data_IF_158934362441
#
_entry.id   IF_158934362441
#
_cell.length_a   1.000
_cell.length_b   1.000
_cell.length_c   1.000
_cell.angle_alpha   90.00
_cell.angle_beta   90.00
_cell.angle_gamma   90.00
#
_symmetry.space_group_name_H-M   'P 1'
#
loop_
_entity.id
_entity.type
_entity.pdbx_description
1 polymer ?
#
# COMPACT_ATOMS: atom_id res chain seq x y z
N UNK A 1 -4.10 -14.94 -19.90
CA UNK A 1 -2.79 -13.86 -20.59
C UNK A 1 -3.77 -12.06 -19.69
N UNK A 2 -5.15 -12.36 -19.23
CA UNK A 2 -5.67 -10.94 -19.08
C UNK A 2 -6.08 -10.46 -18.25
N UNK A 3 -6.38 -11.17 -16.41
CA UNK A 3 -7.34 -10.76 -15.66
C UNK A 3 -6.13 -9.98 -14.35
N UNK A 4 -4.85 -9.55 -14.77
CA UNK A 4 -3.72 -9.31 -13.52
C UNK A 4 -2.90 -7.90 -13.92
N UNK A 5 -3.19 -7.26 -15.30
CA UNK A 5 -1.86 -6.09 -15.55
C UNK A 5 -3.03 -5.16 -15.54
N UNK A 6 -3.99 -5.64 -16.21
CA UNK A 6 -5.16 -4.38 -16.07
C UNK A 6 -5.45 -4.05 -14.77
N UNK A 7 -5.39 -4.96 -14.12
CA UNK A 7 -5.95 -4.71 -12.31
C UNK A 7 -4.95 -4.15 -12.28
N UNK A 8 -3.77 -4.57 -12.36
CA UNK A 8 -2.52 -3.74 -11.13
C UNK A 8 -2.42 -2.41 -12.07
N UNK A 9 -2.23 -1.85 -13.17
CA UNK A 9 -2.20 -0.81 -13.71
C UNK A 9 -3.41 0.29 -13.67
N UNK A 10 -4.66 -0.04 -13.33
CA UNK A 10 -5.73 0.11 -12.72
C UNK A 10 -5.87 1.20 -11.41
N UNK A 11 -5.20 -0.15 -10.57
CA UNK A 11 -5.41 0.33 -9.00
C UNK A 11 -4.36 1.43 -8.83
N UNK A 12 -2.93 0.86 -9.61
CA UNK A 12 -1.72 2.06 -9.19
C UNK A 12 -2.36 3.32 -9.70
N UNK A 13 -2.76 3.79 -11.01
CA UNK A 13 -3.43 5.14 -11.64
C UNK A 13 -4.17 5.60 -10.69
N UNK A 14 -5.16 5.05 -9.87
CA UNK A 14 -6.16 5.40 -9.17
C UNK A 14 -5.53 5.56 -7.59
N UNK A 15 -4.76 5.08 -7.49
CA UNK A 15 -4.00 5.20 -5.89
C UNK A 15 -2.80 6.46 -6.45
N UNK A 16 -2.43 6.86 -7.55
CA UNK A 16 -2.02 8.19 -7.87
C UNK A 16 -2.57 9.13 -7.41
N UNK A 17 -3.53 8.68 -8.41
CA UNK A 17 -4.93 9.81 -8.32
C UNK A 17 -5.09 10.62 -7.30
N UNK A 18 -5.51 9.40 -6.25
CA UNK A 18 -6.52 9.81 -5.31
C UNK A 18 -5.37 10.59 -4.13
N UNK A 19 -3.82 10.13 -4.52
CA UNK A 19 -2.76 10.98 -3.42
C UNK A 19 -2.52 12.50 -4.07
N UNK A 20 -2.96 12.19 -5.41
CA UNK A 20 -2.58 13.81 -6.15
C UNK A 20 -4.00 14.82 -5.77
N UNK A 21 -5.43 14.16 -6.11
CA UNK A 21 -6.38 14.90 -5.18
C UNK A 21 -6.14 15.24 -3.85
N UNK A 22 -5.59 14.74 -3.26
CA UNK A 22 -5.46 15.02 -1.66
C UNK A 22 -4.25 15.62 -1.55
N UNK A 23 -3.44 16.11 -2.26
CA UNK A 23 -2.53 16.97 -2.57
C UNK A 23 -3.01 18.09 -2.71
N UNK A 24 -3.28 18.51 -3.97
CA UNK A 24 -3.70 19.66 -4.86
C UNK A 24 -5.14 19.99 -4.24
N UNK A 25 -5.94 19.40 -3.54
CA UNK A 25 -6.94 19.63 -3.11
C UNK A 25 -7.58 19.66 -1.64
N UNK A 26 -6.74 18.94 -0.99
CA UNK A 26 -7.00 18.92 0.87
C UNK A 26 -6.48 20.51 1.74
N UNK A 27 -5.34 20.75 0.66
CA UNK A 27 -4.95 22.10 1.53
C UNK A 27 -6.30 22.84 1.28
N UNK A 28 -6.10 23.35 -0.09
CA UNK A 28 -6.74 24.20 -0.93
C UNK A 28 -8.40 24.39 -0.54
N UNK A 29 -8.96 23.25 -0.45
CA UNK A 29 -10.78 23.52 0.49
C UNK A 29 -10.86 23.38 1.83
N UNK A 30 -9.68 22.60 2.71
CA UNK A 30 -9.78 22.54 3.93
C UNK A 30 -8.92 22.74 5.08
N UNK A 31 -7.95 23.65 4.36
CA UNK A 31 -6.92 24.44 5.23
C UNK A 31 -7.68 25.42 6.04
N UNK A 32 -9.00 25.83 5.70
CA UNK A 32 -9.88 26.83 6.33
C UNK A 32 -10.91 26.53 6.35
N UNK A 33 -11.13 25.43 6.74
CA UNK A 33 -12.49 24.54 7.35
C UNK A 33 -12.81 25.02 8.67
N UNK A 34 -11.95 25.63 9.51
CA UNK A 34 -11.58 26.05 10.94
C UNK A 34 -11.66 27.75 11.06
N UNK A 35 -11.33 28.35 10.40
CA UNK A 35 -11.64 29.96 9.92
C UNK A 35 -12.62 30.30 9.71
N UNK A 36 -13.25 29.73 8.79
CA UNK A 36 -14.65 30.18 8.39
C UNK A 36 -15.64 29.36 8.94
N UNK A 37 -15.71 28.45 10.04
CA UNK A 37 -16.75 27.80 11.27
C UNK A 37 -17.04 29.01 12.04
N UNK A 38 -18.39 29.79 11.66
CA UNK A 38 -18.68 31.70 12.63
C UNK A 38 -19.96 30.58 13.26
N UNK A 39 -20.31 30.77 14.67
CA UNK A 39 -21.11 30.83 15.33
C UNK A 39 -21.68 32.45 15.81
N UNK A 40 -23.48 31.77 15.38
CA UNK A 40 -24.10 33.32 15.79
C UNK A 40 -24.03 33.77 18.05
N UNK A 41 -22.54 33.72 17.90
CA UNK A 41 -22.71 34.53 19.88
C UNK A 41 -21.49 35.76 19.66
N UNK A 42 -21.39 35.82 20.86
CA UNK A 42 -20.45 36.61 21.35
C UNK A 42 -19.66 36.06 22.29
N UNK A 43 -19.90 34.97 22.82
CA UNK A 43 -19.18 34.39 23.81
C UNK A 43 -17.65 33.67 23.90
N UNK A 44 -16.41 33.99 24.31
CA UNK A 44 -15.29 33.19 24.29
C UNK A 44 -15.30 32.03 24.22
N UNK A 45 -14.91 31.28 23.16
CA UNK A 45 -14.69 29.39 23.14
C UNK A 45 -15.73 29.29 23.09
N UNK A 46 -17.05 29.61 22.45
CA UNK A 46 -17.84 28.75 22.39
C UNK A 46 -17.66 28.21 20.94
N UNK A 47 -17.43 28.81 19.87
CA UNK A 47 -16.97 28.58 18.52
C UNK A 47 -15.99 27.34 18.25
N UNK A 48 -15.08 27.29 19.17
CA UNK A 48 -13.43 26.23 19.04
C UNK A 48 -14.62 25.02 19.96
N UNK A 49 -15.29 24.80 20.91
CA UNK A 49 -16.19 23.89 21.44
C UNK A 49 -17.26 23.18 20.52
N UNK A 50 -17.89 24.18 19.61
CA UNK A 50 -19.01 23.63 18.47
C UNK A 50 -18.10 23.39 17.34
N UNK A 51 -16.93 23.52 17.35
CA UNK A 51 -16.11 22.56 15.93
C UNK A 51 -15.61 21.87 16.37
N UNK A 52 -15.48 21.90 17.91
CA UNK A 52 -14.59 20.27 17.85
C UNK A 52 -15.85 19.38 17.95
N UNK A 53 -16.84 19.82 18.40
CA UNK A 53 -18.13 18.77 18.43
C UNK A 53 -18.92 18.16 17.38
N UNK A 54 -19.13 19.29 16.18
CA UNK A 54 -19.28 19.04 15.16
C UNK A 54 -18.31 18.87 14.08
N UNK A 55 -17.22 18.61 14.46
CA UNK A 55 -15.96 18.12 13.38
C UNK A 55 -14.94 17.49 14.47
N UNK A 56 -15.62 16.33 15.44
CA UNK A 56 -14.48 15.78 16.28
C UNK A 56 -13.00 15.28 15.27
N UNK A 57 -13.03 14.99 14.09
CA UNK A 57 -12.41 14.44 13.32
C UNK A 57 -12.49 15.24 11.84
N UNK A 58 -11.99 16.00 11.44
CA UNK A 58 -11.71 16.77 10.32
C UNK A 58 -12.19 15.34 8.92
N UNK A 59 -12.88 15.40 7.93
CA UNK A 59 -12.68 15.10 7.01
C UNK A 59 -11.72 14.88 6.46
N UNK A 60 -10.41 15.70 6.62
CA UNK A 60 -8.85 15.45 5.60
C UNK A 60 -8.14 14.43 6.73
N UNK A 61 -8.16 14.18 7.71
CA UNK A 61 -7.74 13.80 8.98
C UNK A 61 -8.19 11.87 8.83
N UNK A 62 -9.00 11.90 8.24
CA UNK A 62 -10.20 10.34 7.96
C UNK A 62 -9.48 9.96 6.78
N UNK A 63 -9.55 11.52 6.04
CA UNK A 63 -8.92 10.78 4.25
C UNK A 63 -7.24 10.73 4.18
N UNK A 64 -6.11 10.87 5.42
CA UNK A 64 -5.14 10.88 4.99
C UNK A 64 -5.07 9.54 5.97
N UNK A 65 -5.76 9.49 7.50
CA UNK A 65 -5.51 7.87 7.81
C UNK A 65 -5.68 7.38 6.91
N UNK A 66 -6.98 7.05 5.94
CA UNK A 66 -7.11 6.29 4.91
C UNK A 66 -6.08 5.89 3.95
N UNK A 67 -5.57 7.17 3.44
CA UNK A 67 -4.14 6.53 2.58
C UNK A 67 -3.19 5.89 3.12
N UNK A 68 -2.68 6.10 4.18
CA UNK A 68 -2.05 5.30 5.29
C UNK A 68 -2.01 4.00 5.26
N UNK A 69 -3.04 3.89 5.81
CA UNK A 69 -3.92 2.50 6.03
C UNK A 69 -4.04 1.52 4.96
N UNK A 70 -4.46 2.32 3.66
CA UNK A 70 -4.49 1.33 2.44
C UNK A 70 -3.28 1.26 1.61
N UNK A 71 -2.35 2.35 2.15
CA UNK A 71 -0.78 1.96 1.48
C UNK A 71 0.08 0.92 2.21
N UNK A 72 -0.26 0.73 3.35
CA UNK A 72 0.55 0.44 4.18
C UNK A 72 0.86 -1.21 3.77
N UNK A 73 -0.71 -1.89 3.28
CA UNK A 73 -0.01 -3.40 2.40
C UNK A 73 0.71 -3.60 1.47
N UNK A 74 0.38 -2.54 0.71
CA UNK A 74 1.29 -2.63 -0.64
C UNK A 74 2.98 -2.22 -0.40
N UNK A 75 3.35 -1.33 0.90
CA UNK A 75 4.55 -1.42 1.21
C UNK A 75 4.92 -2.97 1.60
N UNK A 76 4.07 -3.43 2.46
CA UNK A 76 4.25 -4.55 3.04
C UNK A 76 4.60 -5.67 2.07
N UNK A 77 3.97 -5.73 1.22
CA UNK A 77 4.05 -6.64 0.09
C UNK A 77 4.99 -6.64 -1.20
N UNK A 78 5.34 -5.46 -1.11
CA UNK A 78 6.66 -4.51 -1.84
C UNK A 78 8.14 -5.60 -0.85
N UNK A 79 8.24 -4.88 0.23
CA UNK A 79 9.10 -5.42 1.10
C UNK A 79 9.11 -6.74 1.10
N UNK A 80 7.83 -7.49 1.34
CA UNK A 80 8.40 -8.91 1.43
C UNK A 80 8.44 -9.88 -0.02
N UNK A 81 8.39 -8.84 -1.40
CA UNK A 81 8.81 -9.36 -2.25
C UNK A 81 10.07 -8.96 -2.55
N UNK A 82 10.63 -7.91 -2.42
CA UNK A 82 12.14 -7.67 -2.12
C UNK A 82 12.60 -8.81 -1.55
N UNK A 83 12.27 -8.75 0.33
CA UNK A 83 13.56 -9.34 0.90
C UNK A 83 13.32 -11.22 0.25
N UNK A 84 11.97 -11.80 -0.04
CA UNK A 84 11.79 -12.93 -0.82
C UNK A 84 13.46 -13.32 -2.15
N UNK A 85 12.79 -12.42 -3.03
CA UNK A 85 13.83 -12.30 -4.25
C UNK A 85 15.26 -12.61 -3.28
N UNK A 86 15.88 -11.57 -2.67
CA UNK A 86 17.55 -11.05 -2.35
C UNK A 86 17.72 -12.55 -1.41
N UNK A 87 16.46 -13.22 -1.02
CA UNK A 87 17.07 -14.50 0.27
C UNK A 87 17.10 -15.91 -0.97
N UNK A 88 16.36 -15.95 -2.10
CA UNK A 88 16.46 -17.12 -2.90
C UNK A 88 17.52 -16.38 -3.91
N UNK A 89 18.20 -15.77 -3.99
CA UNK A 89 19.81 -15.47 -4.83
C UNK A 89 20.61 -15.64 -3.92
N UNK A 90 21.10 -15.18 -2.89
CA UNK A 90 21.83 -16.23 -1.68
C UNK A 90 21.75 -17.33 -1.96
N UNK A 91 20.87 -17.72 -1.43
CA UNK A 91 20.62 -19.29 -1.60
C UNK A 91 21.29 -20.15 -3.12
N UNK A 92 21.02 -19.11 -3.74
CA UNK A 92 21.30 -20.14 -4.94
C UNK A 92 23.12 -19.66 -5.21
N UNK A 93 23.23 -18.56 -4.58
CA UNK A 93 24.88 -18.07 -5.11
C UNK A 93 25.56 -19.12 -4.26
N UNK A 94 24.96 -19.67 -2.68
CA UNK A 94 25.54 -20.49 -1.60
C UNK A 94 25.08 -21.86 -2.43
N UNK A 95 24.51 -22.51 -3.07
CA UNK A 95 24.32 -23.24 -3.56
C UNK A 95 25.08 -23.79 -4.96
N UNK A 96 25.65 -22.62 -5.85
CA UNK A 96 26.51 -22.61 -6.93
C UNK A 96 27.71 -22.49 -6.41
N UNK A 97 28.41 -22.37 -5.29
CA UNK A 97 29.40 -22.19 -4.66
C UNK A 97 29.82 -23.54 -3.87
N UNK A 98 29.08 -24.13 -3.66
CA UNK A 98 29.08 -26.03 -3.19
C UNK A 98 29.46 -26.76 -4.29
N UNK A 99 28.23 -26.12 -5.27
CA UNK A 99 28.79 -27.43 -6.56
C UNK A 99 30.34 -27.16 -7.46
N UNK A 100 30.43 -25.85 -7.21
CA UNK A 100 32.05 -25.74 -7.69
C UNK A 100 32.94 -26.18 -6.59
N UNK A 101 33.28 -26.20 -5.41
CA UNK A 101 33.36 -26.54 -4.24
C UNK A 101 34.02 -28.26 -4.83
N UNK A 102 32.68 -28.54 -4.55
CA UNK A 102 32.52 -30.38 -4.94
C UNK A 102 33.21 -30.77 -6.27
N UNK A 103 32.71 -29.69 -7.63
CA UNK A 103 33.93 -30.42 -8.62
C UNK A 103 35.24 -29.72 -8.78
N UNK A 104 35.90 -29.04 -7.39
CA UNK A 104 37.24 -28.84 -7.58
C UNK A 104 37.78 -30.19 -6.85
N UNK A 105 36.99 -30.87 -5.75
CA UNK A 105 37.75 -32.08 -4.73
C UNK A 105 37.79 -33.24 -5.64
N UNK A 106 36.58 -33.39 -6.95
CA UNK A 106 36.92 -34.41 -7.79
C UNK A 106 37.92 -34.28 -8.83
N UNK A 107 38.11 -33.56 -9.10
CA UNK A 107 39.74 -33.27 -9.66
C UNK A 107 41.10 -33.58 -8.99
N UNK A 108 41.31 -33.65 -7.72
CA UNK A 108 42.50 -34.22 -6.94
C UNK A 108 42.27 -35.30 -6.71
N UNK A 109 41.33 -36.15 -7.05
CA UNK A 109 41.74 -37.40 -6.94
C UNK A 109 41.27 -38.41 -8.04
N UNK A 110 41.48 -37.32 -9.42
CA UNK A 110 42.43 -38.05 -10.53
C UNK A 110 42.94 -37.35 -11.15
N UNK A 111 44.13 -37.80 -10.78
CA UNK A 111 45.41 -37.15 -10.87
C UNK A 111 45.50 -37.17 -12.61
N UNK A 112 46.45 -36.65 -13.15
CA UNK A 112 46.60 -36.16 -14.82
C UNK A 112 47.07 -37.52 -15.21
N UNK A 113 45.95 -37.99 -16.48
CA UNK A 113 46.30 -38.91 -17.27
C UNK A 113 46.35 -38.36 -18.47
N UNK A 114 47.26 -38.51 -19.20
CA UNK A 114 47.68 -37.84 -20.39
C UNK A 114 46.48 -37.71 -21.81
N UNK A 115 46.59 -36.94 -22.86
CA UNK A 115 45.76 -36.60 -23.79
C UNK A 115 46.00 -37.63 -24.48
N UNK A 116 45.01 -38.42 -25.03
CA UNK A 116 44.30 -39.45 -26.09
C UNK A 116 43.23 -38.70 -26.09
N UNK A 117 43.57 -38.53 -27.56
CA UNK A 117 42.21 -38.37 -28.95
C UNK A 117 41.07 -38.78 -28.64
N UNK A 118 39.65 -38.27 -29.39
CA UNK A 118 38.47 -38.37 -30.22
C UNK A 118 37.25 -38.94 -29.05
N UNK A 119 36.10 -38.55 -28.77
CA UNK A 119 35.06 -38.44 -29.13
C UNK A 119 34.21 -37.15 -29.19
N UNK A 120 34.05 -36.32 -30.41
CA UNK A 120 33.18 -35.77 -30.41
C UNK A 120 31.56 -36.66 -30.05
N UNK A 121 30.65 -36.42 -28.65
CA UNK A 121 29.77 -36.65 -29.18
C UNK A 121 28.89 -35.32 -28.40
N UNK A 122 28.91 -34.44 -29.56
CA UNK A 122 27.70 -33.61 -29.42
C UNK A 122 26.44 -33.66 -29.30
N UNK A 123 26.25 -34.34 -27.76
CA UNK A 123 24.24 -34.49 -27.20
C UNK A 123 23.66 -33.03 -26.86
N UNK A 124 23.06 -32.81 -27.94
CA UNK A 124 22.45 -31.29 -27.75
C UNK A 124 21.10 -32.44 -27.07
N UNK A 125 21.00 -32.00 -26.01
CA UNK A 125 19.91 -31.66 -25.38
C UNK A 125 19.25 -30.09 -25.33
N UNK A 126 18.48 -29.79 -25.92
CA UNK A 126 18.14 -28.68 -25.75
C UNK A 126 17.06 -28.53 -24.41
N UNK A 127 17.68 -28.29 -23.36
CA UNK A 127 16.92 -27.55 -22.42
C UNK A 127 16.60 -25.92 -22.47
N UNK A 128 15.61 -26.40 -23.34
CA UNK A 128 14.46 -24.90 -23.22
C UNK A 128 14.41 -24.00 -22.72
N UNK A 129 15.59 -22.79 -22.64
CA UNK A 129 15.19 -21.14 -22.71
C UNK A 129 14.03 -21.18 -21.97
N UNK A 130 12.77 -21.70 -21.82
CA UNK A 130 11.66 -21.47 -21.45
C UNK A 130 11.57 -20.39 -20.88
N UNK A 131 10.99 -18.96 -21.52
CA UNK A 131 10.58 -18.13 -20.61
C UNK A 131 10.47 -18.46 -19.44
N UNK A 132 11.44 -17.94 -18.04
CA UNK A 132 10.85 -17.96 -16.62
C UNK A 132 9.65 -17.09 -16.60
N UNK A 133 8.22 -17.99 -16.91
CA UNK A 133 7.67 -17.14 -16.07
C UNK A 133 7.74 -17.20 -14.91
N UNK A 134 7.52 -15.98 -13.92
CA UNK A 134 7.74 -15.02 -12.87
C UNK A 134 6.14 -16.06 -12.19
N UNK A 135 6.38 -17.44 -12.19
CA UNK A 135 5.45 -18.04 -11.50
C UNK A 135 5.30 -17.87 -9.83
N UNK A 136 4.43 -16.61 -10.03
CA UNK A 136 4.06 -16.22 -7.83
C UNK A 136 4.06 -17.54 -7.34
N UNK A 137 4.75 -18.01 -6.90
CA UNK A 137 5.00 -19.40 -6.27
C UNK A 137 4.30 -18.93 -4.69
N UNK A 138 3.63 -19.85 -4.62
CA UNK A 138 2.30 -20.13 -3.47
C UNK A 138 2.83 -19.30 -2.43
N UNK A 139 3.66 -18.92 -1.70
CA UNK A 139 3.91 -17.79 -1.05
C UNK A 139 4.07 -16.00 -1.56
N UNK A 140 4.32 -15.61 -2.39
CA UNK A 140 4.06 -14.91 -3.28
C UNK A 140 2.66 -14.37 -3.05
N UNK A 141 1.86 -15.61 -3.86
CA UNK A 141 0.91 -15.69 -4.56
C UNK A 141 -0.36 -15.44 -3.28
N UNK A 142 0.20 -16.32 -2.20
CA UNK A 142 -0.71 -16.11 -0.65
C UNK A 142 -0.29 -14.29 0.08
N UNK A 143 0.78 -13.70 -0.12
CA UNK A 143 0.70 -12.35 0.42
C UNK A 143 0.10 -11.67 -0.90
N UNK A 144 0.78 -11.89 -1.63
CA UNK A 144 -0.56 -11.03 -2.92
C UNK A 144 -1.72 -10.77 -2.96
N UNK A 145 -2.51 -12.07 -2.17
CA UNK A 145 -4.05 -12.21 -2.14
C UNK A 145 -4.29 -11.86 -0.94
N UNK A 146 -3.23 -11.66 0.66
CA UNK A 146 -3.43 -11.06 1.78
C UNK A 146 -3.90 -9.88 1.66
N UNK A 147 -2.93 -9.08 1.00
CA UNK A 147 -2.48 -7.63 1.06
C UNK A 147 -3.49 -7.03 0.14
N UNK A 148 -4.33 -7.96 -1.05
CA UNK A 148 -5.65 -7.10 -1.86
C UNK A 148 -6.66 -7.16 -0.84
N UNK A 149 -7.04 -8.34 -0.10
CA UNK A 149 -8.15 -8.58 1.32
C UNK A 149 -7.73 -7.11 2.34
N UNK A 150 -6.71 -7.30 2.43
CA UNK A 150 -6.72 -5.80 3.91
C UNK A 150 -6.57 -4.33 3.01
N UNK A 151 -6.48 -4.76 1.56
CA UNK A 151 -6.77 -3.01 1.12
C UNK A 151 -8.58 -3.22 1.25
N UNK A 152 -8.79 -4.08 0.89
CA UNK A 152 -10.60 -4.22 0.19
C UNK A 152 -11.29 -3.66 2.06
N UNK A 153 -10.66 -4.58 2.91
CA UNK A 153 -11.51 -3.83 4.17
C UNK A 153 -10.78 -2.73 4.51
N UNK A 154 -9.92 -2.28 4.34
CA UNK A 154 -9.54 -0.67 4.53
C UNK A 154 -10.44 -0.05 4.24
N UNK A 155 -10.28 -0.12 2.77
CA UNK A 155 -11.52 0.84 2.23
C UNK A 155 -12.85 0.71 2.35
N UNK A 156 -13.17 -0.53 2.39
CA UNK A 156 -15.21 -0.14 3.14
C UNK A 156 -14.73 -0.13 4.54
N UNK A 157 -14.13 -0.33 5.43
CA UNK A 157 -13.76 0.14 6.66
C UNK A 157 -14.04 1.40 6.74
N UNK A 158 -13.16 2.17 5.80
CA UNK A 158 -13.03 3.78 6.04
C UNK A 158 -14.27 4.31 5.56
N UNK A 159 -14.85 4.37 3.95
CA UNK A 159 -16.43 4.20 3.65
C UNK A 159 -17.07 4.19 4.87
N UNK A 160 -17.53 2.91 5.27
CA UNK A 160 -18.75 2.86 6.28
C UNK A 160 -18.33 3.65 7.42
N UNK A 161 -17.16 3.62 7.98
CA UNK A 161 -16.85 4.70 9.33
C UNK A 161 -17.00 6.42 8.72
N UNK A 162 -16.66 6.67 7.67
CA UNK A 162 -16.83 8.15 7.63
C UNK A 162 -18.71 8.19 6.94
N UNK A 163 -19.53 7.34 6.45
CA UNK A 163 -20.59 7.26 6.33
C UNK A 163 -21.42 7.59 7.43
N UNK A 164 -20.80 6.66 9.01
CA UNK A 164 -21.66 6.81 10.20
C UNK A 164 -21.10 7.71 11.12
N UNK A 165 -20.48 8.46 10.55
CA UNK A 165 -19.54 10.13 11.32
C UNK A 165 -20.28 11.12 10.30
N UNK A 166 -20.07 10.91 9.27
CA UNK A 166 -20.37 12.26 8.81
C UNK A 166 -21.97 12.12 7.97
N UNK A 167 -22.26 11.21 7.35
CA UNK A 167 -23.26 10.73 6.53
C UNK A 167 -23.07 10.88 5.26
N UNK A 168 -23.66 11.24 3.97
CA UNK A 168 -23.72 12.05 2.83
C UNK A 168 -23.48 12.83 2.36
N UNK A 169 -24.54 14.06 3.36
CA UNK A 169 -24.38 15.00 3.67
C UNK A 169 -23.81 15.99 4.60
N UNK A 170 -22.87 16.99 4.84
CA UNK A 170 -22.47 18.49 5.73
C UNK A 170 -23.68 19.15 5.48
N UNK A 171 -24.23 19.56 6.71
CA UNK A 171 -25.46 20.44 6.79
C UNK A 171 -24.81 21.86 6.91
N UNK A 172 -24.89 22.86 5.96
CA UNK A 172 -24.41 24.47 6.63
C UNK A 172 -24.73 24.93 7.44
N UNK A 173 -25.98 24.27 8.34
CA UNK A 173 -25.74 25.23 9.69
C UNK A 173 -25.96 23.51 10.88
N UNK A 174 -25.48 23.99 11.36
CA UNK A 174 -24.96 23.39 12.93
C UNK A 174 -25.26 23.83 14.56
N UNK A 175 -26.30 23.03 15.09
CA UNK A 175 -27.03 23.25 16.40
C UNK A 175 -26.13 22.98 17.47
N UNK A 176 -25.49 24.02 18.24
CA UNK A 176 -24.17 23.73 19.26
C UNK A 176 -25.16 24.12 20.93
N UNK A 177 -24.70 22.88 21.57
CA UNK A 177 -25.21 23.72 23.06
C UNK A 177 -24.53 22.93 23.95
N UNK A 178 -22.69 22.72 23.91
CA UNK A 178 -22.17 22.39 24.54
C UNK A 178 -21.26 23.54 25.48
N UNK A 179 -20.97 23.79 26.48
CA UNK A 179 -20.70 24.53 27.09
C UNK A 179 -18.86 25.03 26.50
N UNK A 180 -18.98 26.59 26.54
CA UNK A 180 -19.39 27.34 27.05
C UNK A 180 -20.30 28.35 26.25
N UNK A 181 -21.36 27.77 25.48
CA UNK A 181 -22.17 28.53 25.00
C UNK A 181 -23.22 28.91 25.60
N UNK A 182 -24.19 30.04 25.55
CA UNK A 182 -25.20 30.42 26.42
C UNK A 182 -26.09 29.58 25.16
N UNK A 183 -27.06 28.84 26.06
CA UNK A 183 -27.69 27.89 25.00
C UNK A 183 -27.76 27.50 23.88
N UNK A 184 -29.04 27.41 23.23
CA UNK A 184 -28.48 26.44 21.75
C UNK A 184 -28.29 28.04 20.71
N UNK A 185 -26.47 27.46 20.06
CA UNK A 185 -26.57 28.31 18.96
C UNK A 185 -26.46 28.01 17.87
N UNK A 186 -26.96 28.94 16.87
CA UNK A 186 -26.53 28.14 15.32
C UNK A 186 -24.85 28.64 14.55
N UNK A 187 -24.52 27.61 14.36
CA UNK A 187 -23.45 27.88 13.64
C UNK A 187 -22.72 27.58 12.54
N UNK A 188 -22.38 28.19 11.42
CA UNK A 188 -22.24 27.84 9.71
C UNK A 188 -21.03 27.02 9.22
N UNK A 189 -21.08 26.74 8.56
CA UNK A 189 -19.88 25.93 7.78
C UNK A 189 -19.86 26.28 6.48
N UNK A 190 -18.88 26.64 6.30
CA UNK A 190 -18.40 27.17 4.65
C UNK A 190 -18.65 26.43 3.89
#
# INVERSE_FOLDING_TARGET
EHSTVIGRVWLTVLFIFRILILGTAAEFVWGDEQSDFVCNTQQPGCENVCYDEAFSISHIRLWVLQIIFVSTPSLVYVGHTVHHVRTEEKRKEREAEKLCQQAAGNWDERGPQPPDQSSFRKGSSSSSKGTKKFRLEGTLLRTYICHIIFKMLFEVGFIVGHYFLYGFRILPLYRCSRWPCPNVVDCFVS
#
